data_IF_826760422190
#
_entry.id   IF_826760422190
#
_cell.length_a   1.000
_cell.length_b   1.000
_cell.length_c   1.000
_cell.angle_alpha   90.00
_cell.angle_beta   90.00
_cell.angle_gamma   90.00
#
_symmetry.space_group_name_H-M   'P 1'
#
loop_
_entity.id
_entity.type
_entity.pdbx_description
1 polymer ?
#
# COMPACT_ATOMS: atom_id res chain seq x y z
N UNK A 1 8.05 13.71 -3.05
CA UNK A 1 9.05 13.21 -2.53
C UNK A 1 11.05 13.95 -2.26
N UNK A 2 11.24 14.37 -3.26
CA UNK A 2 12.79 14.89 -3.10
C UNK A 2 12.79 15.78 -2.25
N UNK A 3 11.82 16.74 -1.57
CA UNK A 3 12.12 18.16 -0.50
C UNK A 3 12.29 17.16 0.39
N UNK A 4 11.34 15.74 0.86
CA UNK A 4 11.09 14.93 2.00
C UNK A 4 12.86 14.55 2.36
N UNK A 5 13.47 13.69 1.10
CA UNK A 5 14.40 13.22 1.57
C UNK A 5 15.65 14.04 1.62
N UNK A 6 15.61 15.52 1.27
CA UNK A 6 16.71 15.74 1.01
C UNK A 6 16.66 17.03 2.96
N UNK A 7 15.62 17.17 2.99
CA UNK A 7 15.09 17.32 4.51
C UNK A 7 15.74 16.13 5.32
N UNK A 8 14.99 14.73 5.15
CA UNK A 8 16.10 13.83 5.98
C UNK A 8 17.04 13.48 6.36
N UNK A 9 17.73 13.63 5.02
CA UNK A 9 19.41 13.64 4.82
C UNK A 9 20.10 14.24 5.80
N UNK A 10 19.32 15.87 5.63
CA UNK A 10 20.34 16.84 5.93
C UNK A 10 20.32 16.89 7.63
N UNK A 11 19.61 16.01 8.13
CA UNK A 11 19.20 15.46 9.74
C UNK A 11 19.65 14.51 9.96
N UNK A 12 20.08 13.50 8.95
CA UNK A 12 20.92 12.13 9.94
C UNK A 12 19.63 11.14 9.75
N UNK A 13 18.56 11.75 9.16
CA UNK A 13 17.14 10.43 9.55
C UNK A 13 17.30 9.15 8.77
N UNK A 14 16.87 8.32 9.70
CA UNK A 14 16.42 6.86 8.49
C UNK A 14 15.28 7.11 8.18
N UNK A 15 14.94 7.18 6.75
CA UNK A 15 13.34 7.28 6.62
C UNK A 15 12.81 6.48 5.05
N UNK A 16 11.96 5.92 4.73
CA UNK A 16 11.83 5.30 4.35
C UNK A 16 9.89 6.07 3.35
N UNK A 17 10.15 6.13 2.07
CA UNK A 17 9.02 6.90 1.62
C UNK A 17 8.85 6.40 0.11
N UNK A 18 7.86 7.28 -0.57
CA UNK A 18 7.54 6.68 -1.73
C UNK A 18 6.70 7.78 -2.89
N UNK A 19 6.63 8.01 -4.07
CA UNK A 19 5.53 8.92 -4.53
C UNK A 19 4.62 7.79 -4.57
N UNK A 20 3.51 8.35 -3.44
CA UNK A 20 1.90 7.84 -4.16
C UNK A 20 1.31 8.00 -5.63
N UNK A 21 1.36 6.68 -6.16
CA UNK A 21 1.00 6.64 -7.58
C UNK A 21 -0.87 6.52 -7.21
N UNK A 22 -1.75 6.96 -8.56
CA UNK A 22 -2.92 7.17 -8.62
C UNK A 22 -2.94 7.68 -10.03
N UNK A 23 -3.78 6.78 -10.87
CA UNK A 23 -4.30 7.05 -11.96
C UNK A 23 -5.52 6.87 -12.37
N UNK A 24 -6.79 6.82 -11.59
CA UNK A 24 -8.00 6.71 -11.66
C UNK A 24 -8.79 7.41 -10.06
N UNK A 25 -9.57 7.68 -10.12
CA UNK A 25 -10.96 8.00 -9.08
C UNK A 25 -9.94 9.12 -7.73
N UNK A 26 -9.19 9.92 -8.78
CA UNK A 26 -8.15 10.96 -7.82
C UNK A 26 -8.11 12.32 -8.39
N UNK A 27 -8.11 13.49 -7.69
CA UNK A 27 -7.92 14.74 -8.55
C UNK A 27 -7.04 14.86 -9.59
N UNK A 28 -7.68 15.46 -10.34
CA UNK A 28 -6.69 15.71 -11.60
C UNK A 28 -4.60 16.26 -11.35
N UNK A 29 -4.89 17.15 -10.53
CA UNK A 29 -3.56 17.21 -10.43
C UNK A 29 -2.76 16.70 -9.64
N UNK A 30 -3.20 15.57 -9.33
CA UNK A 30 -2.65 14.16 -8.69
C UNK A 30 -2.92 12.85 -9.12
N UNK A 31 -3.12 13.21 -10.39
CA UNK A 31 -3.18 11.77 -11.36
C UNK A 31 -2.40 11.41 -12.62
N UNK A 32 -1.75 10.20 -11.93
CA UNK A 32 -0.66 9.44 -12.50
C UNK A 32 -1.52 8.84 -14.77
N UNK A 33 -0.56 8.41 -15.00
CA UNK A 33 -1.03 7.68 -15.83
C UNK A 33 -0.02 6.08 -15.71
N UNK A 34 -0.61 4.77 -15.62
CA UNK A 34 0.89 3.89 -15.51
C UNK A 34 1.97 4.05 -16.25
N UNK A 35 2.62 4.50 -16.59
CA UNK A 35 4.02 4.95 -17.79
C UNK A 35 4.25 5.75 -16.59
N UNK A 36 3.81 7.31 -16.26
CA UNK A 36 4.39 8.42 -15.54
C UNK A 36 4.17 7.90 -14.26
N UNK A 37 3.47 7.05 -13.76
CA UNK A 37 3.79 6.47 -11.90
C UNK A 37 4.75 5.09 -11.69
N UNK A 38 5.24 4.55 -13.19
CA UNK A 38 6.87 3.51 -13.52
C UNK A 38 7.90 4.36 -13.37
N UNK A 39 8.02 5.98 -14.21
CA UNK A 39 9.20 6.39 -14.54
C UNK A 39 9.37 7.45 -13.71
N UNK A 40 8.89 7.83 -12.98
CA UNK A 40 8.80 9.13 -11.82
C UNK A 40 9.13 8.51 -10.47
N UNK A 41 8.53 7.33 -10.21
CA UNK A 41 8.96 6.32 -8.92
C UNK A 41 10.43 5.69 -9.10
N UNK A 42 11.12 4.98 -10.44
CA UNK A 42 12.40 4.99 -10.55
C UNK A 42 13.35 5.96 -10.28
N UNK A 43 12.81 7.20 -11.07
CA UNK A 43 13.64 8.43 -11.32
C UNK A 43 13.87 8.59 -9.58
N UNK A 44 13.09 8.60 -8.56
CA UNK A 44 13.35 8.54 -7.43
C UNK A 44 13.87 7.78 -6.67
N UNK A 45 13.58 6.05 -7.57
CA UNK A 45 14.55 5.48 -6.54
C UNK A 45 15.80 5.33 -6.83
N UNK A 46 15.92 5.74 -8.19
CA UNK A 46 17.33 5.91 -8.74
C UNK A 46 18.27 6.60 -7.58
N UNK A 47 17.35 8.30 -7.42
CA UNK A 47 17.77 9.22 -6.64
C UNK A 47 18.30 8.91 -5.35
N UNK A 48 17.48 8.04 -4.76
CA UNK A 48 17.29 8.30 -3.01
C UNK A 48 17.56 7.05 -2.55
N UNK A 49 17.07 5.89 -3.16
CA UNK A 49 17.24 4.03 -2.36
C UNK A 49 18.35 4.06 -2.35
N UNK A 50 19.17 3.59 -0.86
CA UNK A 50 20.19 3.19 -0.58
C UNK A 50 21.61 4.72 -0.47
N UNK A 51 20.61 6.30 -0.58
CA UNK A 51 21.69 6.90 0.11
C UNK A 51 21.47 7.57 1.54
N UNK A 52 22.72 7.33 2.22
CA UNK A 52 22.93 6.89 3.52
C UNK A 52 21.55 6.68 4.13
N UNK A 53 20.37 7.22 5.00
CA UNK A 53 19.90 6.28 5.55
C UNK A 53 18.62 6.20 5.17
N UNK A 54 18.25 6.68 3.74
CA UNK A 54 16.75 6.38 2.99
C UNK A 54 16.86 5.37 2.12
N UNK A 55 15.62 5.03 1.94
CA UNK A 55 14.86 4.15 1.44
C UNK A 55 13.81 4.35 0.55
N UNK A 56 13.55 4.15 -0.69
CA UNK A 56 12.58 4.69 -1.73
C UNK A 56 11.68 3.25 -1.41
N UNK A 57 10.38 4.14 -1.47
CA UNK A 57 9.58 2.60 -1.17
C UNK A 57 8.54 2.63 -2.21
N UNK A 58 8.10 1.37 -3.20
CA UNK A 58 6.99 1.66 -4.20
C UNK A 58 5.73 1.95 -3.43
N UNK A 59 5.13 2.66 -4.21
CA UNK A 59 3.80 2.99 -3.00
C UNK A 59 2.50 3.09 -4.44
N UNK A 60 1.72 2.30 -4.59
CA UNK A 60 0.68 2.48 -5.23
C UNK A 60 -0.69 2.85 -4.02
N UNK A 61 -0.98 3.80 -3.97
CA UNK A 61 -1.90 4.18 -3.02
C UNK A 61 -2.77 3.28 -2.63
N UNK A 62 -3.24 2.82 -3.45
CA UNK A 62 -4.62 1.90 -3.25
C UNK A 62 -5.84 0.87 -4.21
N UNK A 63 -5.69 -0.08 -4.49
CA UNK A 63 -6.74 -0.47 -5.86
C UNK A 63 -7.64 0.20 -6.08
N UNK A 64 -8.98 0.73 -5.44
CA UNK A 64 -9.50 1.91 -5.74
C UNK A 64 -9.03 3.14 -6.78
N UNK A 65 -7.85 3.64 -6.26
CA UNK A 65 -7.34 4.54 -7.29
C UNK A 65 -6.48 4.62 -8.04
N UNK A 66 -6.10 2.74 -8.23
CA UNK A 66 -5.28 2.33 -9.35
C UNK A 66 -5.45 1.35 -10.25
N UNK A 67 -5.22 1.47 -11.61
CA UNK A 67 -6.14 0.81 -12.84
C UNK A 67 -4.86 -0.68 -12.45
N UNK A 68 -5.37 -1.84 -13.24
CA UNK A 68 -4.58 -3.13 -12.98
C UNK A 68 -3.22 -2.60 -13.88
N UNK A 69 -3.37 -1.84 -15.11
CA UNK A 69 -2.23 -1.21 -15.86
C UNK A 69 -1.02 -0.63 -15.10
N UNK A 70 -1.78 0.28 -14.06
CA UNK A 70 -0.65 1.13 -12.92
C UNK A 70 0.00 0.44 -11.87
N UNK A 71 -0.94 -1.06 -11.67
CA UNK A 71 0.06 -2.30 -10.29
C UNK A 71 0.77 -3.04 -11.10
N UNK A 72 0.72 -3.05 -12.26
CA UNK A 72 1.04 -4.46 -13.03
C UNK A 72 2.56 -3.61 -13.66
N UNK A 73 2.87 -1.97 -13.83
CA UNK A 73 3.69 -1.17 -13.83
C UNK A 73 5.00 -1.40 -12.47
N UNK A 74 4.00 -1.08 -11.20
CA UNK A 74 4.63 -0.54 -10.54
C UNK A 74 5.33 -2.24 -9.56
N UNK A 75 4.58 -2.93 -9.86
CA UNK A 75 5.11 -4.64 -9.78
C UNK A 75 6.25 -5.12 -10.73
N UNK A 76 6.25 -4.60 -12.03
CA UNK A 76 7.42 -4.80 -12.97
C UNK A 76 8.57 -3.60 -12.39
N UNK A 77 8.31 -2.82 -11.49
CA UNK A 77 9.29 -1.67 -11.18
C UNK A 77 9.81 -2.45 -9.96
N UNK A 78 9.29 -3.13 -9.24
CA UNK A 78 9.44 -3.86 -8.06
C UNK A 78 10.32 -4.95 -8.38
N UNK A 79 10.02 -5.73 -9.43
CA UNK A 79 10.76 -7.30 -9.72
C UNK A 79 12.51 -6.59 -10.17
N UNK A 80 12.34 -5.64 -10.68
CA UNK A 80 13.49 -4.77 -11.16
C UNK A 80 14.49 -3.98 -10.14
N UNK A 81 14.25 -3.92 -9.23
CA UNK A 81 14.59 -3.43 -7.37
C UNK A 81 14.00 -4.42 -6.52
N UNK A 82 14.65 -5.67 -6.51
CA UNK A 82 13.89 -6.45 -5.66
C UNK A 82 14.19 -6.12 -3.88
N UNK A 83 15.14 -5.20 -3.38
CA UNK A 83 15.61 -4.77 -1.83
C UNK A 83 15.10 -3.44 -1.57
N UNK A 84 14.02 -3.18 -2.59
CA UNK A 84 12.97 -1.86 -2.34
C UNK A 84 11.98 -2.58 -1.34
N UNK A 85 11.16 -1.87 -0.22
CA UNK A 85 10.08 -1.99 0.20
C UNK A 85 8.64 -1.75 -0.85
N UNK A 86 7.39 -2.34 -0.73
CA UNK A 86 6.13 -1.95 -1.07
C UNK A 86 5.46 -1.44 -0.19
N UNK A 87 4.66 -0.68 -0.01
CA UNK A 87 3.61 -0.28 0.55
C UNK A 87 2.40 0.18 -0.27
N UNK A 88 1.26 -0.21 0.48
CA UNK A 88 -0.31 0.02 0.03
C UNK A 88 -1.05 -0.11 1.26
N UNK A 89 -2.54 0.36 0.37
CA UNK A 89 -3.56 0.43 1.87
C UNK A 89 -4.55 -1.12 1.27
N UNK A 90 -4.97 -1.57 2.27
CA UNK A 90 -5.79 -3.19 2.31
C UNK A 90 -6.76 -3.00 3.53
N UNK A 91 -7.73 -3.60 2.58
CA UNK A 91 -9.28 -3.75 3.47
C UNK A 91 -9.28 -3.19 4.48
N UNK A 92 -9.48 -1.85 4.57
CA UNK A 92 -9.68 -0.70 5.43
C UNK A 92 -11.05 -0.47 5.80
N UNK A 93 -11.93 -0.44 4.75
CA UNK A 93 -13.69 -0.24 4.90
C UNK A 93 -14.25 -0.92 4.13
N UNK A 94 -15.40 -1.65 4.94
CA UNK A 94 -16.07 -2.84 4.05
C UNK A 94 -17.05 -1.99 3.04
N UNK A 95 -17.47 -0.68 2.89
CA UNK A 95 -17.65 0.19 1.34
C UNK A 95 -16.38 -0.10 0.13
N UNK A 96 -14.84 0.28 0.67
CA UNK A 96 -14.28 0.09 -0.06
C UNK A 96 -14.00 -1.20 -0.54
N UNK A 97 -14.10 -2.48 0.11
CA UNK A 97 -13.80 -3.93 -0.34
C UNK A 97 -15.06 -4.01 -1.40
N UNK A 98 -16.21 -3.58 -1.04
CA UNK A 98 -17.61 -3.56 -2.11
C UNK A 98 -16.95 -2.91 -3.65
N UNK A 99 -16.34 -1.46 -3.40
CA UNK A 99 -15.89 -0.97 -4.64
C UNK A 99 -14.68 -1.64 -4.98
N UNK A 100 -13.56 -2.63 -4.36
CA UNK A 100 -12.63 -2.90 -4.93
C UNK A 100 -13.19 -3.89 -5.91
N UNK A 101 -14.56 -5.23 -5.11
CA UNK A 101 -15.44 -5.87 -5.90
C UNK A 101 -15.59 -5.35 -7.54
N UNK A 102 -16.22 -4.28 -7.61
CA UNK A 102 -16.76 -3.47 -8.77
C UNK A 102 -16.08 -3.47 -9.58
N UNK A 103 -14.58 -2.67 -8.92
CA UNK A 103 -13.44 -2.30 -10.12
C UNK A 103 -12.64 -3.66 -10.33
N UNK A 104 -12.69 -4.65 -9.84
CA UNK A 104 -12.00 -5.97 -9.95
C UNK A 104 -12.65 -7.16 -9.56
N UNK A 105 -13.58 -6.85 -10.87
CA UNK A 105 -14.90 -8.18 -10.67
C UNK A 105 -14.44 -9.68 -10.53
N UNK A 106 -13.04 -9.97 -11.33
CA UNK A 106 -12.10 -11.45 -11.93
C UNK A 106 -11.59 -11.32 -10.41
N UNK A 107 -10.93 -10.61 -9.45
CA UNK A 107 -10.42 -11.15 -8.85
C UNK A 107 -10.79 -11.60 -7.44
N UNK A 108 -10.49 -12.82 -6.74
CA UNK A 108 -11.64 -13.08 -5.65
C UNK A 108 -11.68 -12.66 -4.20
N UNK A 109 -10.81 -11.35 -3.82
CA UNK A 109 -11.26 -10.53 -3.02
C UNK A 109 -9.88 -9.31 -3.05
N UNK A 110 -9.43 -8.79 -2.16
CA UNK A 110 -8.84 -7.41 -2.22
C UNK A 110 -7.17 -7.54 -2.35
N UNK A 111 -7.12 -8.22 -1.79
CA UNK A 111 -5.56 -8.73 -1.69
C UNK A 111 -4.95 -9.15 -3.37
N UNK A 112 -5.70 -9.97 -3.97
CA UNK A 112 -5.94 -10.48 -5.45
C UNK A 112 -5.45 -9.62 -6.17
N UNK A 113 -6.04 -8.43 -5.88
CA UNK A 113 -5.79 -7.08 -7.15
C UNK A 113 -4.07 -6.91 -7.32
N UNK A 114 -3.72 -7.48 -5.81
CA UNK A 114 -2.00 -6.50 -5.63
C UNK A 114 -1.45 -8.08 -6.10
N UNK A 115 -1.70 -9.39 -6.04
CA UNK A 115 -1.04 -10.73 -5.84
C UNK A 115 -0.90 -10.84 -7.12
N UNK A 116 -1.64 -10.54 -8.32
CA UNK A 116 -1.91 -10.80 -9.52
C UNK A 116 -0.93 -9.95 -10.17
N UNK A 117 -0.77 -8.85 -9.60
CA UNK A 117 0.40 -7.67 -10.12
C UNK A 117 1.96 -7.76 -9.71
N UNK A 118 2.53 -8.79 -9.06
CA UNK A 118 3.55 -9.20 -8.04
C UNK A 118 3.82 -8.16 -6.87
N UNK A 119 2.56 -7.51 -6.57
CA UNK A 119 3.06 -6.42 -5.46
C UNK A 119 2.84 -7.68 -3.68
N UNK A 120 2.92 -8.66 -4.01
CA UNK A 120 2.75 -9.74 -3.13
C UNK A 120 4.07 -10.54 -2.69
N UNK A 121 4.98 -9.96 -1.77
CA UNK A 121 6.29 -11.17 -1.48
C UNK A 121 6.67 -10.21 0.05
N UNK A 122 7.43 -11.33 0.36
CA UNK A 122 8.30 -10.72 1.15
C UNK A 122 8.95 -8.94 0.81
N UNK A 123 8.75 -8.30 2.26
CA UNK A 123 8.87 -6.66 1.78
C UNK A 123 7.61 -6.12 1.29
N UNK A 124 6.25 -6.41 1.26
CA UNK A 124 5.09 -6.24 1.16
C UNK A 124 4.65 -5.43 2.31
N UNK A 125 4.45 -4.32 2.46
CA UNK A 125 3.72 -3.47 3.58
C UNK A 125 2.45 -3.24 3.09
N UNK A 126 1.21 -3.66 4.31
CA UNK A 126 -0.23 -3.43 4.32
C UNK A 126 -0.55 -2.46 5.30
N UNK A 127 -0.97 -1.53 5.04
CA UNK A 127 -2.18 -0.67 5.81
C UNK A 127 -3.18 -0.75 5.83
N UNK A 128 -3.73 -0.70 7.32
CA UNK A 128 -5.18 -1.61 7.91
C UNK A 128 -5.22 -2.38 8.36
N UNK A 129 -5.77 -3.39 6.91
CA UNK A 129 -5.59 -4.97 7.03
C UNK A 129 -6.64 -5.50 7.99
N UNK A 130 -7.91 -4.90 8.10
CA UNK A 130 -8.70 -4.70 9.26
C UNK A 130 -9.73 -5.85 9.07
N UNK A 131 -10.73 -6.24 7.71
CA UNK A 131 -11.66 -6.67 6.99
C UNK A 131 -11.15 -8.13 6.29
N UNK A 132 -10.01 -8.72 6.44
CA UNK A 132 -9.41 -9.60 6.20
C UNK A 132 -10.22 -10.78 5.86
N UNK A 133 -10.40 -11.51 4.88
CA UNK A 133 -10.61 -12.73 4.56
C UNK A 133 -9.69 -13.94 5.21
N UNK A 134 -10.06 -15.44 5.24
CA UNK A 134 -8.92 -15.83 5.25
C UNK A 134 -8.11 -16.54 4.96
N UNK A 135 -8.21 -16.52 3.31
CA UNK A 135 -7.70 -16.43 2.03
C UNK A 135 -6.64 -15.90 2.34
N UNK A 136 -7.03 -14.44 2.23
CA UNK A 136 -6.01 -13.03 2.09
C UNK A 136 -5.24 -13.02 3.59
N UNK A 137 -5.68 -13.73 4.97
CA UNK A 137 -4.60 -13.73 6.07
C UNK A 137 -3.35 -15.08 5.39
N UNK A 138 -3.98 -16.42 4.97
CA UNK A 138 -3.17 -17.29 4.71
C UNK A 138 -1.99 -16.87 3.35
N UNK A 139 -2.47 -15.95 2.63
CA UNK A 139 -1.74 -15.21 1.37
C UNK A 139 -0.67 -14.48 1.92
N UNK A 140 -1.12 -13.44 3.05
CA UNK A 140 -0.30 -12.32 3.32
C UNK A 140 1.20 -13.21 4.34
N UNK A 141 0.68 -14.55 5.17
CA UNK A 141 1.42 -15.16 5.83
C UNK A 141 2.48 -15.75 5.19
N UNK A 142 1.89 -16.27 3.80
CA UNK A 142 2.83 -17.32 2.92
C UNK A 142 3.68 -16.68 2.48
N UNK A 143 3.43 -15.43 2.08
CA UNK A 143 4.29 -14.25 1.31
C UNK A 143 5.59 -13.97 2.55
N UNK A 144 5.15 -13.86 3.38
CA UNK A 144 6.29 -13.11 4.45
C UNK A 144 5.82 -11.43 4.61
N UNK A 145 4.52 -11.33 4.18
CA UNK A 145 4.16 -9.72 4.14
C UNK A 145 4.32 -8.71 5.70
N UNK A 146 4.23 -7.67 5.61
CA UNK A 146 3.93 -7.19 6.75
C UNK A 146 2.81 -6.26 7.14
N UNK A 147 1.98 -6.13 8.42
CA UNK A 147 1.01 -5.32 8.47
C UNK A 147 0.91 -3.97 9.20
N UNK A 148 0.70 -3.23 9.29
CA UNK A 148 1.07 -1.80 9.78
C UNK A 148 -0.42 -1.44 10.09
N UNK A 149 -0.86 -1.39 11.58
CA UNK A 149 -1.65 -0.82 12.28
C UNK A 149 -2.24 0.20 12.44
N UNK A 150 -2.86 0.98 12.12
CA UNK A 150 -2.92 2.89 11.96
C UNK A 150 -4.10 3.35 12.95
N UNK A 151 -3.77 2.82 14.23
CA UNK A 151 -5.21 2.80 15.22
C UNK A 151 -6.17 4.34 15.46
N UNK A 152 -5.27 5.91 15.20
CA UNK A 152 -5.53 6.94 15.41
C UNK A 152 -6.70 6.99 13.78
N UNK A 153 -6.21 6.42 12.57
CA UNK A 153 -6.69 6.48 11.39
C UNK A 153 -8.12 6.04 11.43
N UNK A 154 -7.97 4.85 11.54
CA UNK A 154 -9.10 3.42 12.21
C UNK A 154 -10.11 4.02 12.89
N UNK A 155 -9.53 4.70 14.01
CA UNK A 155 -11.01 5.54 14.94
C UNK A 155 -11.10 6.44 14.57
N UNK A 156 -10.60 7.40 13.88
CA UNK A 156 -11.41 8.16 13.24
C UNK A 156 -12.02 8.60 12.20
N UNK A 157 -12.01 7.58 11.43
CA UNK A 157 -12.78 7.41 10.12
C UNK A 157 -13.69 6.21 10.28
N UNK A 158 -13.47 5.58 11.74
CA UNK A 158 -15.21 4.51 12.26
C UNK A 158 -14.65 3.40 11.46
N UNK A 159 -13.35 3.05 11.25
CA UNK A 159 -12.69 1.53 10.58
C UNK A 159 -12.70 0.48 12.42
N UNK A 160 -12.94 -0.40 11.97
CA UNK A 160 -12.62 -1.01 12.92
C UNK A 160 -11.31 -1.99 13.15
N UNK A 161 -11.11 -2.28 14.36
CA UNK A 161 -9.34 -2.43 14.74
C UNK A 161 -8.97 -4.27 14.31
N UNK A 162 -8.20 -4.31 13.48
CA UNK A 162 -7.67 -5.89 12.78
C UNK A 162 -7.65 -6.43 14.03
N UNK A 163 -7.08 -6.21 15.54
CA UNK A 163 -6.82 -6.82 16.40
C UNK A 163 -7.86 -7.00 17.48
N UNK A 164 -9.38 -6.19 17.39
CA UNK A 164 -10.42 -6.58 18.55
C UNK A 164 -10.43 -8.03 17.66
N UNK A 165 -10.31 -8.94 18.94
CA UNK A 165 -11.15 -10.44 18.83
C UNK A 165 -12.98 -9.94 19.14
N UNK A 166 -13.23 -10.94 18.23
CA UNK A 166 -15.03 -10.59 18.18
C UNK A 166 -15.15 -11.89 19.58
N UNK A 167 -14.82 -11.67 20.34
CA UNK A 167 -15.01 -11.83 21.66
C UNK A 167 -16.91 -11.02 21.93
N UNK A 168 -17.47 -11.45 23.39
CA UNK A 168 -18.79 -10.84 23.71
C UNK A 168 -18.31 -9.94 24.04
N UNK A 169 -18.96 -8.86 23.16
CA UNK A 169 -19.24 -7.25 23.69
C UNK A 169 -18.89 -6.63 24.73
N UNK A 170 -17.18 -6.04 24.67
CA UNK A 170 -16.52 -5.64 25.72
C UNK A 170 -17.67 -4.46 26.19
N UNK A 171 -17.80 -4.34 27.63
CA UNK A 171 -18.53 -3.30 28.02
C UNK A 171 -18.04 -2.09 28.02
N UNK A 172 -18.69 -1.04 27.95
CA UNK A 172 -18.48 0.49 27.54
C UNK A 172 -17.01 0.85 28.56
N UNK A 173 -16.31 1.02 28.03
CA UNK A 173 -15.89 2.03 29.03
C UNK A 173 -16.04 2.92 29.11
N UNK A 174 -16.91 2.82 30.45
CA UNK A 174 -17.24 4.39 31.10
C UNK A 174 -16.38 5.33 31.78
#
# INVERSE_FOLDING_TARGET
VDAFFTAAQARGLRAFAGKTCMDRNAPEGLRDTAQSAYDDSKRLLQAWHGVDRLSYVITPRFSPTSTPEQLAALGALWREYPDCLMQTHLSEQTDEIAWVKELFPQSPDYLDTYEAQGLLREGAVYGHAIHLTPREKDRLREAGASLVHCPTSNTFIGSLTPFTRKGPRSRSWK
#
